data_IF_517710994276
#
_entry.id   IF_517710994276
#
_cell.length_a   1.000
_cell.length_b   1.000
_cell.length_c   1.000
_cell.angle_alpha   90.00
_cell.angle_beta   90.00
_cell.angle_gamma   90.00
#
_symmetry.space_group_name_H-M   'P 1'
#
loop_
_entity.id
_entity.type
_entity.pdbx_description
1 polymer ?
2 non-polymer ?
3 non-polymer ?
4 water ?
#
# COMPACT_ATOMS: atom_id res chain seq x y z
N UNK A 1 17.01 -3.63 -0.85
CA UNK A 1 17.65 -2.69 0.06
C UNK A 1 17.54 -3.12 1.52
N UNK A 2 18.37 -2.49 2.34
CA UNK A 2 18.20 -2.61 3.79
C UNK A 2 17.89 -1.23 4.35
N UNK A 3 16.73 -1.12 4.99
CA UNK A 3 16.19 0.14 5.43
C UNK A 3 16.17 0.22 6.95
N UNK A 4 16.88 1.21 7.45
CA UNK A 4 16.88 1.44 8.88
C UNK A 4 15.70 2.31 9.25
N UNK A 5 15.39 2.44 10.53
CA UNK A 5 14.14 3.05 10.97
C UNK A 5 14.32 4.28 11.85
N UNK A 6 15.48 4.94 11.72
CA UNK A 6 15.70 6.22 12.42
C UNK A 6 14.64 7.23 12.00
N UNK A 7 14.32 7.19 10.71
CA UNK A 7 13.30 8.03 10.12
C UNK A 7 12.15 7.21 9.54
N UNK A 8 11.04 7.86 9.20
CA UNK A 8 9.94 7.11 8.59
C UNK A 8 10.35 6.49 7.27
N UNK A 9 10.05 5.20 7.08
CA UNK A 9 10.43 4.52 5.84
C UNK A 9 9.50 4.82 4.67
N UNK A 10 9.64 6.05 4.19
CA UNK A 10 8.90 6.51 3.03
C UNK A 10 9.59 6.07 1.75
N UNK A 11 8.84 5.56 0.79
CA UNK A 11 9.50 5.20 -0.47
C UNK A 11 8.63 5.76 -1.59
N UNK A 12 9.25 5.86 -2.75
CA UNK A 12 8.49 6.24 -3.95
C UNK A 12 8.00 4.92 -4.55
N UNK A 13 6.75 4.94 -5.00
CA UNK A 13 6.19 3.74 -5.61
C UNK A 13 5.74 4.05 -7.04
N UNK A 14 5.89 3.08 -7.92
CA UNK A 14 5.32 3.17 -9.25
C UNK A 14 4.01 2.36 -9.26
N UNK A 15 2.93 2.99 -9.69
CA UNK A 15 1.60 2.41 -9.69
C UNK A 15 0.65 3.23 -10.57
N UNK A 16 -0.12 2.51 -11.38
CA UNK A 16 -1.07 3.16 -12.27
C UNK A 16 -0.45 4.21 -13.17
N UNK A 17 0.79 4.00 -13.61
CA UNK A 17 1.41 4.95 -14.54
C UNK A 17 1.81 6.23 -13.83
N UNK A 18 1.74 6.25 -12.49
CA UNK A 18 2.10 7.43 -11.73
C UNK A 18 3.09 7.07 -10.61
N UNK A 19 3.68 8.13 -10.06
CA UNK A 19 4.57 8.04 -8.92
C UNK A 19 3.86 8.61 -7.69
N UNK A 20 3.85 7.81 -6.63
CA UNK A 20 3.38 8.26 -5.34
C UNK A 20 4.45 7.94 -4.28
N UNK A 21 4.28 8.53 -3.12
CA UNK A 21 5.06 8.26 -1.92
C UNK A 21 4.15 7.55 -0.92
N UNK A 22 4.73 6.53 -0.29
CA UNK A 22 4.02 5.68 0.64
C UNK A 22 4.98 5.20 1.73
N UNK A 23 4.40 4.95 2.89
CA UNK A 23 5.12 4.45 4.06
C UNK A 23 5.08 2.93 4.17
N UNK A 24 6.24 2.30 4.37
CA UNK A 24 6.27 0.86 4.55
C UNK A 24 5.85 0.58 5.99
N UNK A 25 4.63 0.09 6.14
CA UNK A 25 4.01 0.01 7.47
C UNK A 25 3.69 -1.41 7.88
N UNK A 26 4.59 -2.04 8.62
CA UNK A 26 4.38 -3.41 9.05
C UNK A 26 3.17 -3.52 10.00
N UNK A 27 2.67 -2.39 10.48
CA UNK A 27 1.55 -2.38 11.42
C UNK A 27 0.24 -2.34 10.65
N UNK A 28 0.37 -2.23 9.33
CA UNK A 28 -0.86 -2.19 8.54
C UNK A 28 -1.10 -3.51 7.85
N UNK A 29 -2.32 -4.04 7.96
CA UNK A 29 -2.52 -5.30 7.25
C UNK A 29 -2.61 -5.09 5.75
N UNK A 30 -3.25 -4.00 5.36
CA UNK A 30 -3.53 -3.71 3.96
C UNK A 30 -2.83 -2.46 3.45
N UNK A 31 -2.78 -2.39 2.12
CA UNK A 31 -2.21 -1.28 1.37
C UNK A 31 -3.29 -0.29 0.98
N UNK A 32 -3.15 0.95 1.41
CA UNK A 32 -4.17 1.98 1.22
C UNK A 32 -3.52 3.22 0.63
N UNK A 33 -4.05 3.70 -0.47
CA UNK A 33 -3.51 4.85 -1.17
C UNK A 33 -4.61 5.84 -1.54
N UNK A 34 -4.17 7.09 -1.64
CA UNK A 34 -4.94 8.20 -2.15
C UNK A 34 -5.55 7.95 -3.52
N UNK A 35 -6.61 8.71 -3.76
CA UNK A 35 -7.40 8.61 -4.98
C UNK A 35 -6.52 8.55 -6.22
N UNK A 36 -6.89 7.55 -7.02
CA UNK A 36 -6.24 7.38 -8.31
C UNK A 36 -7.07 6.42 -9.16
N UNK A 37 -6.81 6.37 -10.46
CA UNK A 37 -7.50 5.42 -11.30
C UNK A 37 -6.65 4.17 -11.52
N UNK A 38 -7.31 3.05 -11.27
CA UNK A 38 -6.73 1.73 -11.48
C UNK A 38 -7.70 0.86 -12.30
N UNK A 39 -7.13 -0.13 -12.96
CA UNK A 39 -7.96 -1.03 -13.78
C UNK A 39 -8.65 -2.09 -12.96
N UNK A 40 -9.72 -2.62 -13.55
CA UNK A 40 -10.41 -3.74 -12.94
C UNK A 40 -11.76 -3.33 -12.36
N UNK A 41 -12.46 -4.37 -11.94
CA UNK A 41 -13.69 -4.29 -11.19
C UNK A 41 -13.39 -4.17 -9.70
N UNK A 42 -13.88 -3.06 -9.12
CA UNK A 42 -13.62 -2.81 -7.71
C UNK A 42 -14.91 -3.06 -6.93
N UNK A 43 -14.75 -3.26 -5.64
CA UNK A 43 -15.88 -3.28 -4.72
C UNK A 43 -15.54 -2.46 -3.48
N UNK A 44 -16.54 -1.83 -2.88
CA UNK A 44 -16.27 -1.08 -1.65
C UNK A 44 -15.86 -2.01 -0.51
N UNK A 45 -15.01 -1.49 0.35
CA UNK A 45 -14.48 -2.08 1.55
C UNK A 45 -14.44 -1.07 2.71
N UNK A 46 -14.94 -1.48 3.87
CA UNK A 46 -14.84 -0.66 5.08
C UNK A 46 -13.58 -1.07 5.83
N UNK A 47 -12.71 -0.13 6.14
CA UNK A 47 -11.44 -0.41 6.80
C UNK A 47 -11.31 0.44 8.07
N UNK A 48 -10.45 -0.07 8.94
CA UNK A 48 -10.15 0.51 10.23
C UNK A 48 -10.84 -0.32 11.31
N UNK A 49 -11.77 0.33 12.02
CA UNK A 49 -12.52 -0.39 13.03
C UNK A 49 -12.32 0.22 14.39
N UNK A 50 -11.13 0.79 14.61
CA UNK A 50 -10.88 1.33 15.96
C UNK A 50 -11.32 2.78 16.03
N UNK A 51 -12.57 3.04 16.38
CA UNK A 51 -13.15 4.35 16.46
C UNK A 51 -14.12 4.63 15.33
N UNK A 52 -14.13 3.73 14.36
CA UNK A 52 -14.98 3.87 13.20
C UNK A 52 -14.28 3.30 11.98
N UNK A 53 -14.91 3.45 10.82
CA UNK A 53 -14.40 2.94 9.57
C UNK A 53 -14.45 4.00 8.47
N UNK A 54 -13.58 3.82 7.48
CA UNK A 54 -13.69 4.54 6.24
C UNK A 54 -13.88 3.53 5.10
N UNK A 55 -14.56 4.01 4.09
CA UNK A 55 -14.85 3.26 2.89
C UNK A 55 -13.84 3.60 1.81
N UNK A 56 -13.32 2.53 1.22
CA UNK A 56 -12.33 2.60 0.15
C UNK A 56 -12.79 1.69 -0.98
N UNK A 57 -12.15 1.79 -2.13
CA UNK A 57 -12.37 0.87 -3.23
C UNK A 57 -11.23 -0.17 -3.27
N UNK A 58 -11.64 -1.43 -3.24
CA UNK A 58 -10.71 -2.53 -3.29
C UNK A 58 -10.46 -2.97 -4.74
N UNK A 59 -9.23 -2.83 -5.20
CA UNK A 59 -8.78 -3.28 -6.50
C UNK A 59 -7.82 -4.45 -6.32
N UNK A 60 -8.11 -5.58 -6.98
CA UNK A 60 -7.25 -6.74 -6.78
C UNK A 60 -6.29 -6.89 -7.95
N UNK A 61 -5.25 -7.70 -7.78
CA UNK A 61 -4.25 -8.00 -8.79
C UNK A 61 -3.71 -6.77 -9.51
N UNK A 62 -3.38 -5.75 -8.72
CA UNK A 62 -2.72 -4.55 -9.22
C UNK A 62 -1.20 -4.66 -9.10
N UNK A 63 -0.55 -4.18 -10.15
CA UNK A 63 0.90 -4.22 -10.20
C UNK A 63 1.51 -2.94 -9.62
N UNK A 64 2.50 -3.15 -8.77
CA UNK A 64 3.18 -2.04 -8.12
C UNK A 64 4.68 -2.26 -8.19
N UNK A 65 5.39 -1.13 -8.14
CA UNK A 65 6.84 -1.29 -8.10
C UNK A 65 7.39 -0.44 -6.96
N UNK A 66 8.07 -1.09 -6.03
CA UNK A 66 8.64 -0.47 -4.84
C UNK A 66 10.15 -0.57 -4.79
N UNK A 67 10.82 0.58 -4.84
CA UNK A 67 12.27 0.57 -4.83
C UNK A 67 12.86 -0.28 -5.94
N UNK A 68 12.11 -0.44 -7.03
CA UNK A 68 12.54 -1.27 -8.13
C UNK A 68 12.23 -2.74 -7.94
N UNK A 69 11.39 -3.08 -6.95
CA UNK A 69 10.93 -4.46 -6.87
C UNK A 69 9.45 -4.50 -7.24
N UNK A 70 9.06 -5.35 -8.19
CA UNK A 70 7.68 -5.38 -8.62
C UNK A 70 6.87 -6.36 -7.79
N UNK A 71 5.58 -6.07 -7.69
CA UNK A 71 4.72 -6.96 -6.94
C UNK A 71 3.30 -6.82 -7.48
N UNK A 72 2.51 -7.86 -7.25
CA UNK A 72 1.09 -7.84 -7.58
C UNK A 72 0.25 -8.15 -6.37
N UNK A 73 -0.79 -7.33 -6.16
CA UNK A 73 -1.64 -7.58 -5.02
C UNK A 73 -2.78 -6.56 -4.96
N UNK A 74 -3.50 -6.59 -3.85
CA UNK A 74 -4.66 -5.75 -3.65
C UNK A 74 -4.25 -4.36 -3.17
N UNK A 75 -4.79 -3.33 -3.81
CA UNK A 75 -4.58 -1.95 -3.42
C UNK A 75 -5.94 -1.35 -3.08
N UNK A 76 -6.06 -0.81 -1.88
CA UNK A 76 -7.28 -0.10 -1.49
C UNK A 76 -7.11 1.37 -1.83
N UNK A 77 -8.10 1.97 -2.47
CA UNK A 77 -7.98 3.35 -2.94
C UNK A 77 -9.07 4.22 -2.35
N UNK A 78 -8.71 5.37 -1.79
CA UNK A 78 -9.73 6.29 -1.29
C UNK A 78 -9.14 7.40 -0.42
N UNK A 79 -9.97 8.08 0.36
CA UNK A 79 -9.56 9.22 1.19
C UNK A 79 -8.62 8.90 2.33
N UNK A 80 -7.55 8.13 2.11
CA UNK A 80 -6.74 7.88 3.29
C UNK A 80 -5.89 9.12 3.59
N UNK A 81 -5.78 9.44 4.87
CA UNK A 81 -4.90 10.55 5.24
C UNK A 81 -3.44 10.16 5.16
N UNK A 82 -3.12 8.89 4.97
CA UNK A 82 -1.75 8.38 4.99
C UNK A 82 -1.60 7.27 3.94
N UNK A 83 -0.68 7.39 2.99
CA UNK A 83 -0.43 6.34 2.02
C UNK A 83 0.45 5.26 2.65
N UNK A 84 -0.09 4.05 2.74
CA UNK A 84 0.74 3.03 3.34
C UNK A 84 0.78 1.78 2.46
N UNK A 85 1.99 1.25 2.41
CA UNK A 85 2.26 -0.10 1.92
C UNK A 85 2.13 -1.04 3.11
N UNK A 86 1.08 -1.88 3.13
CA UNK A 86 0.88 -2.81 4.23
C UNK A 86 1.49 -4.17 4.00
N UNK A 87 1.39 -5.05 4.99
CA UNK A 87 1.93 -6.40 4.91
C UNK A 87 1.47 -7.17 3.68
N UNK A 88 0.29 -6.90 3.15
CA UNK A 88 -0.08 -7.73 1.99
C UNK A 88 0.93 -7.57 0.87
N UNK A 89 1.40 -6.35 0.59
CA UNK A 89 2.35 -6.17 -0.50
C UNK A 89 3.78 -6.33 -0.01
N UNK A 90 4.04 -6.08 1.28
CA UNK A 90 5.40 -6.34 1.78
C UNK A 90 5.83 -7.78 1.59
N UNK A 91 4.91 -8.73 1.79
CA UNK A 91 5.21 -10.13 1.67
C UNK A 91 5.57 -10.44 0.22
N UNK A 92 4.80 -9.78 -0.66
CA UNK A 92 5.00 -10.02 -2.09
C UNK A 92 6.40 -9.64 -2.52
N UNK A 93 6.94 -8.56 -1.96
CA UNK A 93 8.28 -8.20 -2.42
C UNK A 93 9.36 -8.87 -1.57
N UNK A 94 8.96 -9.71 -0.63
CA UNK A 94 9.93 -10.47 0.14
C UNK A 94 10.55 -9.65 1.25
N UNK A 95 9.78 -8.65 1.71
CA UNK A 95 10.27 -7.81 2.80
C UNK A 95 10.10 -8.49 4.15
N UNK A 96 11.19 -8.51 4.93
CA UNK A 96 11.18 -9.03 6.29
C UNK A 96 11.76 -8.01 7.27
N UNK A 97 11.40 -8.21 8.53
CA UNK A 97 11.99 -7.54 9.67
C UNK A 97 13.17 -8.39 10.15
N UNK A 98 14.34 -7.78 10.34
CA UNK A 98 15.56 -8.45 10.73
C UNK A 98 16.31 -7.73 11.84
N UNK A 99 16.69 -8.50 12.85
CA UNK A 99 17.61 -8.00 13.87
C UNK A 99 18.44 -9.15 14.45
X LIG B 1 0.88 1.47 11.75
X LIG B 1 -1.37 2.15 11.80
X LIG B 1 -0.47 0.94 11.56
X LIG B 1 -2.32 3.85 8.50
X LIG B 1 -2.36 3.12 9.83
X LIG B 1 -4.30 7.01 10.85
X LIG B 1 -5.69 5.80 8.61
X LIG B 1 -3.72 4.36 8.08
X LIG B 1 -5.82 4.18 6.73
X LIG B 1 -1.26 2.89 10.58
X LIG B 1 -4.45 3.75 7.05
X LIG B 1 -6.41 5.20 7.47
X LIG B 1 -4.41 5.34 8.98
X LIG B 1 -3.68 6.02 10.08
X LIG B 1 -5.68 7.43 10.50
X LIG B 1 -6.36 6.84 9.43
X LIG B 1 -3.43 2.72 10.25
X LIG C 1 -13.39 10.05 16.05
X LIG C 1 -11.77 8.94 14.75
X LIG C 1 -13.25 9.30 14.80
X LIG C 1 -11.40 5.54 13.05
X LIG C 1 -11.19 6.99 13.44
X LIG C 1 -7.09 4.56 13.57
X LIG C 1 -8.35 4.14 11.03
X LIG C 1 -10.54 5.01 11.89
X LIG C 1 -10.31 4.24 9.52
X LIG C 1 -11.86 7.52 14.46
X LIG C 1 -11.12 4.73 10.64
X LIG C 1 -8.96 3.96 9.69
X LIG C 1 -9.11 4.69 12.09
X LIG C 1 -8.45 4.87 13.42
X LIG C 1 -6.29 4.04 12.44
X LIG C 1 -6.90 3.85 11.19
X LIG C 1 -10.41 7.71 12.85
X LIG D 1 -18.05 5.38 10.18
X LIG D 1 -17.53 4.39 11.07
X LIG D 1 -19.27 4.56 9.11
X LIG D 1 -19.15 6.53 11.05
#
# INVERSE_FOLDING_TARGET
>A
PQITLWQRPLVTIKIGGQLKEALLDTGADDTVLEEMSLPGRWKPKMIGGIGGFIKVRQYDQILIEICGHKAIGTVLVGPTPVNVIGRNLLTQIGCTLNF
>B hetero
1 LLG N1 C4 C5 C6 C7 C10 C13 C15 C17 O6 C16 C18 C14 C9 C11 C12 O8
>C hetero
1 LLG N1 C4 C5 C6 C7 C10 C13 C15 C17 O6 C16 C18 C14 C9 C11 C12 O8
>D hetero
1 DMS S O C1 C2
#
